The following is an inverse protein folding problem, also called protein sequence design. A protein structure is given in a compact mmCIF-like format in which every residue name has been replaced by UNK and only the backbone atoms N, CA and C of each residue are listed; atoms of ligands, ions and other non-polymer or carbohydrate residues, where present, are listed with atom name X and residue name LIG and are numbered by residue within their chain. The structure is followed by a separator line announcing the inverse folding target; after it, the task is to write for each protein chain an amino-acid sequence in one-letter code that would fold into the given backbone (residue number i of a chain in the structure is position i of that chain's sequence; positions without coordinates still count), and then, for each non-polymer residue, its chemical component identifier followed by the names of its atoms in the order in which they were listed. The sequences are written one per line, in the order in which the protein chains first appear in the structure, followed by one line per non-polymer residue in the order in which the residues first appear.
data_IF_369522711758
#
_entry.id   IF_369522711758
#
_cell.length_a   1.000
_cell.length_b   1.000
_cell.length_c   1.000
_cell.angle_alpha   90.00
_cell.angle_beta   90.00
_cell.angle_gamma   90.00
#
_symmetry.space_group_name_H-M   'P 1'
#
loop_
_entity.id
_entity.type
_entity.pdbx_description
1 polymer ?
#
# COMPACT_ATOMS: atom_id res chain seq x y z
N UNK A 1 4.96 -6.18 -9.71
CA UNK A 1 5.01 -5.75 -8.33
C UNK A 1 3.93 -5.61 -7.42
N UNK A 2 3.66 -5.65 -6.55
CA UNK A 2 2.46 -5.44 -5.64
C UNK A 2 2.11 -3.79 -5.52
N UNK A 3 3.42 -2.89 -5.68
CA UNK A 3 3.21 -1.44 -5.80
C UNK A 3 2.68 -0.33 -7.05
N UNK A 4 3.47 -1.75 -7.76
CA UNK A 4 3.31 -1.05 -9.53
C UNK A 4 1.42 -1.23 -10.02
N UNK A 5 1.14 -2.38 -9.11
CA UNK A 5 0.17 -2.24 -10.01
C UNK A 5 -1.17 -2.07 -8.59
N UNK A 6 -0.51 -1.53 -7.01
CA UNK A 6 -1.67 -1.46 -6.29
C UNK A 6 -2.76 -2.77 -5.57
N UNK A 7 -2.02 -3.91 -5.65
CA UNK A 7 -2.47 -5.11 -5.71
C UNK A 7 -1.99 -6.27 -4.48
N UNK A 8 -2.73 -6.13 -3.87
CA UNK A 8 -2.01 -6.29 -2.33
C UNK A 8 -2.51 -8.18 -2.47
N UNK A 9 -1.92 -9.07 -3.32
CA UNK A 9 -1.75 -10.16 -3.71
C UNK A 9 -1.39 -11.27 -2.73
N UNK A 10 -1.12 -11.06 -1.95
CA UNK A 10 -0.36 -11.93 0.00
C UNK A 10 -2.32 -11.81 0.10
N UNK A 11 -2.85 -11.13 0.45
CA UNK A 11 -4.16 -10.47 1.18
C UNK A 11 -3.93 -10.14 2.44
N UNK A 12 -4.93 -10.36 3.19
CA UNK A 12 -5.03 -9.40 4.76
C UNK A 12 -4.36 -10.54 5.72
N UNK A 13 -4.02 -10.38 6.83
CA UNK A 13 -3.37 -11.12 8.06
C UNK A 13 -3.91 -11.85 8.17
N UNK A 14 -5.44 -12.19 7.95
CA UNK A 14 -5.78 -14.13 7.32
C UNK A 14 -5.13 -14.74 6.41
N UNK A 15 -4.70 -14.68 5.76
CA UNK A 15 -4.31 -15.32 4.51
C UNK A 15 -2.57 -15.49 4.76
N UNK A 16 -1.85 -15.49 5.49
CA UNK A 16 -0.71 -15.28 5.68
C UNK A 16 -0.14 -16.23 6.98
N UNK A 17 0.90 -16.42 7.49
CA UNK A 17 1.32 -17.10 8.60
C UNK A 17 2.93 -16.74 8.52
N UNK A 18 3.50 -15.94 9.54
CA UNK A 18 4.56 -15.82 9.90
C UNK A 18 5.48 -16.70 11.05
N UNK A 19 6.67 -16.75 10.41
CA UNK A 19 7.75 -17.07 11.89
C UNK A 19 7.68 -16.32 12.65
N UNK A 20 7.91 -17.14 14.21
CA UNK A 20 7.41 -15.77 15.22
C UNK A 20 8.85 -14.78 14.98
N UNK A 21 10.25 -15.35 14.81
CA UNK A 21 11.01 -14.46 14.76
C UNK A 21 11.33 -13.67 13.82
N UNK A 22 10.22 -13.89 12.99
CA UNK A 22 10.53 -12.25 12.06
C UNK A 22 9.50 -11.37 12.85
N UNK A 23 8.40 -11.61 13.38
CA UNK A 23 7.31 -10.72 14.48
C UNK A 23 7.94 -10.41 15.19
N UNK A 24 9.07 -10.94 16.04
CA UNK A 24 9.81 -10.11 17.21
C UNK A 24 11.22 -9.51 16.80
N UNK A 25 11.24 -9.73 15.52
CA UNK A 25 12.79 -8.91 15.32
C UNK A 25 12.15 -7.47 14.81
N UNK A 26 10.96 -6.83 14.67
CA UNK A 26 10.25 -5.38 14.96
C UNK A 26 10.26 -4.95 15.91
N UNK A 27 9.94 -3.58 15.73
CA UNK A 27 9.96 -3.04 16.79
C UNK A 27 8.04 -3.27 17.16
N UNK A 28 7.62 -3.49 18.00
CA UNK A 28 6.00 -3.28 18.64
C UNK A 28 5.15 -2.46 18.33
N UNK A 29 6.34 -0.96 18.81
CA UNK A 29 5.66 0.18 18.34
C UNK A 29 5.10 1.08 17.17
N UNK A 30 6.28 0.05 16.34
CA UNK A 30 6.35 0.56 15.12
C UNK A 30 6.22 -0.52 13.68
N UNK A 31 5.55 -1.84 14.22
CA UNK A 31 5.40 -3.15 13.60
C UNK A 31 4.75 -2.76 12.12
N UNK A 32 3.48 -1.65 11.94
CA UNK A 32 2.94 -1.17 10.75
C UNK A 32 3.70 0.24 10.16
N UNK A 33 4.72 0.37 10.81
CA UNK A 33 5.92 1.62 10.25
C UNK A 33 6.93 1.15 8.97
N UNK A 34 6.98 2.05 7.95
CA UNK A 34 8.14 1.44 7.05
C UNK A 34 8.61 2.77 6.05
N UNK A 35 9.74 2.93 5.80
CA UNK A 35 9.94 4.28 5.17
C UNK A 35 10.38 5.84 5.98
N UNK A 36 9.71 5.56 7.16
CA UNK A 36 9.99 6.46 8.06
C UNK A 36 8.34 7.20 8.16
N UNK A 37 7.57 6.24 8.22
CA UNK A 37 6.47 6.26 7.85
C UNK A 37 5.59 5.89 8.63
N UNK A 38 4.34 5.85 9.19
CA UNK A 38 3.31 5.17 9.95
C UNK A 38 1.83 4.66 8.89
N UNK A 39 1.47 3.67 9.10
CA UNK A 39 0.25 3.08 8.39
C UNK A 39 -0.72 2.24 9.08
N UNK A 40 -1.32 3.14 9.70
CA UNK A 40 -2.53 2.04 10.91
C UNK A 40 -4.16 2.05 10.26
N UNK A 41 -4.38 2.32 9.33
CA UNK A 41 -5.62 2.47 8.81
C UNK A 41 -6.20 1.90 7.88
N UNK A 42 -4.83 2.13 7.07
CA UNK A 42 -5.88 1.98 5.50
C UNK A 42 -4.78 0.72 5.34
N UNK A 43 -3.61 0.73 4.20
CA UNK A 43 -3.20 -0.56 4.09
C UNK A 43 -2.45 -1.59 4.84
N UNK A 44 -2.30 -1.41 6.56
CA UNK A 44 -1.82 -1.75 7.49
C UNK A 44 -1.03 -3.17 6.84
N UNK A 45 -1.31 -3.94 6.35
CA UNK A 45 -0.73 -5.13 5.96
C UNK A 45 0.62 -5.12 4.96
N UNK A 46 0.22 -4.12 3.75
CA UNK A 46 1.53 -4.24 3.13
C UNK A 46 2.68 -3.89 3.33
N UNK A 47 2.51 -2.54 4.22
CA UNK A 47 4.20 -2.07 5.11
C UNK A 47 5.02 -3.29 5.50
N UNK A 48 3.86 -3.68 6.45
CA UNK A 48 4.58 -5.10 7.20
C UNK A 48 4.93 -6.12 6.03
N UNK A 49 3.97 -6.74 4.93
CA UNK A 49 4.72 -7.60 4.20
C UNK A 49 6.39 -7.17 3.41
N UNK A 50 6.35 -5.81 3.30
CA UNK A 50 7.35 -4.99 2.41
C UNK A 50 8.22 -5.10 3.50
N UNK A 51 8.33 -4.67 4.75
CA UNK A 51 9.30 -5.21 5.80
C UNK A 51 9.70 -6.53 6.00
N UNK A 52 9.11 -7.53 6.18
CA UNK A 52 9.57 -8.67 6.16
C UNK A 52 10.03 -9.25 5.30
N UNK A 53 9.23 -9.11 3.74
CA UNK A 53 10.00 -9.66 2.67
C UNK A 53 11.05 -8.86 2.48
N UNK A 54 11.42 -7.66 2.64
CA UNK A 54 13.37 -7.40 2.22
C UNK A 54 14.03 -8.00 3.41
N UNK A 55 13.63 -8.87 3.89
CA UNK A 55 14.75 -9.75 5.10
C UNK A 55 14.53 -11.31 4.97
N UNK A 56 13.67 -11.74 4.12
CA UNK A 56 12.99 -13.19 4.22
C UNK A 56 12.59 -13.67 2.63
N UNK A 57 12.31 -15.00 2.16
CA UNK A 57 11.28 -15.31 1.08
C UNK A 57 10.32 -15.65 1.68
N UNK A 58 9.14 -15.26 0.85
CA UNK A 58 7.44 -15.97 1.29
C UNK A 58 7.34 -17.38 0.45
N UNK A 59 6.40 -18.46 0.80
CA UNK A 59 6.73 -19.28 -0.25
C UNK A 59 4.78 -19.21 -0.49
N UNK A 60 4.05 -19.26 -1.03
CA UNK A 60 3.20 -19.58 -1.86
C UNK A 60 2.12 -20.57 -1.93
N UNK A 61 0.78 -20.72 -1.32
CA UNK A 61 0.07 -22.23 -1.73
C UNK A 61 -1.05 -21.38 -2.24
N UNK A 62 -1.13 -22.02 -3.21
CA UNK A 62 -2.55 -21.70 -4.30
C UNK A 62 -3.57 -22.57 -4.00
N UNK A 63 -3.95 -22.55 -2.60
CA UNK A 63 -5.46 -22.68 -1.89
C UNK A 63 -6.14 -21.82 -1.35
N UNK A 64 -7.59 -22.14 -1.61
CA UNK A 64 -8.17 -21.14 -0.99
C UNK A 64 -8.44 -21.84 0.97
N UNK A 65 -7.54 -21.15 1.73
CA UNK A 65 -7.26 -21.13 2.94
C UNK A 65 -8.08 -20.53 3.81
N UNK A 66 -8.45 -19.12 3.75
CA UNK A 66 -9.68 -18.12 4.19
C UNK A 66 -10.74 -17.83 3.08
N UNK A 67 -11.86 -16.92 4.06
CA UNK A 67 -12.69 -16.84 2.64
C UNK A 67 -13.44 -15.39 4.04
N UNK A 68 -13.52 -14.43 3.06
CA UNK A 68 -14.12 -13.07 4.28
C UNK A 68 -15.88 -13.16 3.87
N UNK A 69 -16.32 -12.76 5.04
CA UNK A 69 -17.86 -12.60 4.96
C UNK A 69 -18.28 -11.36 4.44
N UNK A 70 -18.51 -11.14 3.82
CA UNK A 70 -19.10 -9.55 3.01
C UNK A 70 -20.50 -9.01 4.08
N UNK A 71 -20.04 -8.01 4.72
CA UNK A 71 -21.49 -8.19 5.70
C UNK A 71 -21.71 -6.19 5.56
N UNK A 72 -23.02 -5.70 5.95
CA UNK A 72 -23.27 -4.15 5.88
C UNK A 72 -22.23 -3.60 7.16
N UNK A 73 -21.67 -3.96 8.20
CA UNK A 73 -20.99 -2.89 8.94
C UNK A 73 -19.20 -3.28 8.75
N UNK A 74 -18.84 -3.88 7.31
CA UNK A 74 -17.45 -4.19 6.86
C UNK A 74 -16.72 -2.91 6.40
N UNK A 75 -15.59 -2.94 6.73
CA UNK A 75 -14.77 -1.19 6.84
C UNK A 75 -14.59 -1.28 5.18
N UNK A 76 -14.48 -2.36 4.37
CA UNK A 76 -14.02 -1.96 2.99
C UNK A 76 -15.15 -1.63 2.07
N UNK A 77 -16.28 -1.04 2.41
CA UNK A 77 -17.37 0.34 1.47
C UNK A 77 -16.69 1.60 1.77
N UNK A 78 -16.49 2.27 0.86
CA UNK A 78 -15.52 3.39 0.59
C UNK A 78 -17.29 4.36 1.03
N UNK A 79 -18.24 4.13 0.85
CA UNK A 79 -19.83 4.44 1.23
C UNK A 79 -19.83 5.02 2.62
N UNK A 80 -19.54 3.74 3.14
CA UNK A 80 -19.68 4.17 4.69
C UNK A 80 -18.47 4.05 5.65
N UNK A 81 -16.86 3.49 5.34
CA UNK A 81 -16.41 4.00 5.81
C UNK A 81 -15.11 5.33 5.30
N UNK A 82 -15.35 6.57 6.05
CA UNK A 82 -15.14 7.66 6.12
C UNK A 82 -13.48 7.40 6.21
N UNK A 83 -12.67 6.62 6.26
CA UNK A 83 -11.20 6.41 6.47
C UNK A 83 -10.80 5.55 5.30
N UNK A 84 -11.98 5.28 4.11
CA UNK A 84 -11.57 4.51 3.36
C UNK A 84 -10.51 4.78 2.32
N UNK A 85 -10.39 6.95 2.43
CA UNK A 85 -9.65 7.08 1.68
C UNK A 85 -8.17 6.94 2.27
N UNK A 86 -7.78 6.40 3.34
CA UNK A 86 -6.30 5.92 3.46
C UNK A 86 -5.61 4.65 2.77
N UNK A 87 -6.63 3.66 2.20
CA UNK A 87 -6.76 2.65 1.60
C UNK A 87 -6.06 2.82 0.00
N UNK A 88 -6.72 4.16 -0.29
CA UNK A 88 -6.13 4.54 -1.69
C UNK A 88 -4.47 5.41 -1.48
N UNK A 89 -4.74 6.31 -0.74
CA UNK A 89 -3.29 7.46 -0.70
C UNK A 89 -2.40 6.58 -0.05
N UNK A 90 -2.65 5.64 1.19
CA UNK A 90 -1.36 4.80 1.49
C UNK A 90 -0.68 4.44 0.27
N UNK A 91 -0.90 4.05 -0.87
CA UNK A 91 -0.38 3.37 -1.86
C UNK A 91 0.34 4.35 -2.66
N UNK A 92 0.85 5.33 -2.42
CA UNK A 92 1.24 6.77 -2.64
C UNK A 92 2.34 6.66 -2.08
N UNK A 93 2.05 6.67 -0.91
CA UNK A 93 3.16 7.00 0.58
C UNK A 93 3.74 5.90 0.56
N UNK A 94 3.26 4.79 -0.03
CA UNK A 94 4.22 3.31 -0.34
C UNK A 94 5.44 3.85 -1.21
N UNK A 95 5.02 4.07 -2.61
CA UNK A 95 5.37 4.80 -3.59
C UNK A 95 6.97 5.81 -3.64
N UNK A 96 6.40 6.47 -2.64
CA UNK A 96 7.40 7.60 -2.45
C UNK A 96 8.54 6.72 -1.74
N UNK A 97 8.24 6.39 -0.24
CA UNK A 97 9.18 5.67 0.39
C UNK A 97 9.66 4.15 -0.04
N UNK A 98 9.29 4.08 -1.50
CA UNK A 98 10.08 2.42 -1.71
C UNK A 98 10.95 3.60 -2.79
N UNK A 99 10.52 4.28 -3.90
CA UNK A 99 11.56 4.72 -4.36
C UNK A 99 12.50 5.29 -3.88
N UNK A 100 12.63 6.23 -3.00
CA UNK A 100 13.57 6.78 -1.91
C UNK A 100 14.37 6.09 -1.02
N UNK A 101 13.91 4.61 -1.04
CA UNK A 101 14.76 3.80 -0.61
C UNK A 101 15.54 3.26 -1.96
N UNK A 102 15.76 3.31 -2.89
CA UNK A 102 15.80 2.60 -4.14
C UNK A 102 15.18 1.06 -4.20
N UNK A 103 14.07 0.73 -4.06
CA UNK A 103 13.54 -0.42 -4.32
C UNK A 103 12.83 -0.26 -5.66
N UNK A 104 12.28 0.71 -5.66
CA UNK A 104 11.83 0.86 -7.56
C UNK A 104 12.72 1.78 -8.36
N UNK A 105 12.94 1.35 -9.13
CA UNK A 105 13.58 2.43 -10.42
C UNK A 105 12.67 3.70 -10.71
N UNK A 106 13.41 4.50 -11.39
CA UNK A 106 12.05 6.06 -11.43
C UNK A 106 11.38 5.55 -12.54
N UNK A 107 11.88 4.56 -13.21
CA UNK A 107 10.95 4.09 -14.74
C UNK A 107 9.18 3.39 -13.81
N UNK A 108 9.81 2.28 -12.92
CA UNK A 108 8.83 1.77 -12.31
C UNK A 108 7.93 2.62 -10.98
N UNK A 109 8.85 3.62 -10.66
CA UNK A 109 7.80 4.51 -9.71
C UNK A 109 7.37 5.54 -10.19
N UNK A 110 7.38 5.70 -11.35
CA UNK A 110 6.55 6.85 -12.37
C UNK A 110 5.63 5.65 -12.86
N UNK A 111 5.76 4.56 -13.40
CA UNK A 111 4.35 3.88 -13.49
C UNK A 111 3.51 3.35 -12.40
N UNK A 112 4.05 3.41 -11.09
CA UNK A 112 3.51 2.82 -9.94
C UNK A 112 2.64 4.10 -9.66
N UNK A 113 3.26 5.48 -9.91
CA UNK A 113 2.49 7.10 -9.57
C UNK A 113 0.78 6.64 -10.73
N UNK A 114 1.51 6.76 -11.83
CA UNK A 114 0.36 6.60 -12.60
C UNK A 114 -0.79 5.99 -12.63
N UNK A 115 -0.54 4.46 -11.91
CA UNK A 115 -1.68 3.93 -11.70
C UNK A 115 -2.15 4.44 -10.73
N UNK A 116 -1.76 5.23 -9.70
CA UNK A 116 -2.13 5.55 -8.61
C UNK A 116 -3.25 6.58 -8.91
N UNK A 117 -2.98 7.45 -9.85
CA UNK A 117 -3.69 8.55 -10.06
C UNK A 117 -4.69 7.58 -11.12
N UNK A 118 -4.86 7.04 -11.76
CA UNK A 118 -6.15 5.83 -12.39
C UNK A 118 -6.64 5.15 -10.87
N UNK A 119 -6.19 5.15 -10.15
CA UNK A 119 -6.87 4.34 -8.84
C UNK A 119 -7.30 5.93 -8.34
N UNK A 120 -7.08 6.30 -8.04
CA UNK A 120 -7.65 8.00 -7.19
C UNK A 120 -8.73 8.32 -7.58
N UNK A 121 -8.64 8.66 -9.38
CA UNK A 121 -9.53 8.80 -10.12
C UNK A 121 -10.80 8.21 -9.72
N UNK A 122 -11.33 7.09 -9.05
CA UNK A 122 -12.04 6.26 -9.05
C UNK A 122 -12.96 6.50 -7.34
N UNK A 123 -12.31 7.36 -6.73
CA UNK A 123 -12.65 7.05 -5.53
C UNK A 123 -12.54 9.22 -5.45
N UNK A 124 -12.05 10.11 -5.99
CA UNK A 124 -12.06 11.39 -5.83
C UNK A 124 -13.56 11.91 -5.78
N UNK A 125 -14.47 10.92 -6.46
CA UNK A 125 -16.42 11.85 -6.10
C UNK A 125 -16.75 11.53 -4.88
N UNK A 126 -15.90 10.41 -3.96
CA UNK A 126 -16.27 10.54 -2.50
C UNK A 126 -15.53 11.07 -1.54
N UNK A 127 -14.10 11.12 -1.74
CA UNK A 127 -13.12 11.87 -0.80
C UNK A 127 -12.02 12.59 -1.70
N UNK A 128 -12.99 14.14 -2.24
CA UNK A 128 -12.11 15.11 -2.74
C UNK A 128 -11.02 15.45 -1.67
N UNK A 129 -11.91 15.96 -0.56
CA UNK A 129 -10.96 16.85 0.17
C UNK A 129 -9.62 15.77 0.75
N UNK A 130 -9.68 14.57 0.87
CA UNK A 130 -8.35 14.11 1.13
C UNK A 130 -7.89 13.37 0.06
N UNK A 131 -7.91 13.45 -0.80
CA UNK A 131 -7.45 12.60 -2.59
C UNK A 131 -6.55 13.66 -3.54
N UNK A 132 -7.30 14.69 -3.61
CA UNK A 132 -6.63 15.86 -4.41
C UNK A 132 -5.65 15.95 -3.82
N UNK A 133 -4.96 16.33 -2.63
CA UNK A 133 -3.29 16.89 -2.18
C UNK A 133 -2.41 15.70 -2.92
N UNK A 134 -3.04 14.45 -2.63
CA UNK A 134 -2.28 13.22 -2.70
C UNK A 134 -2.19 13.79 -4.56
N UNK A 135 -2.89 13.66 -5.01
CA UNK A 135 -2.92 13.72 -6.75
C UNK A 135 -2.06 14.72 -7.66
N UNK A 136 -2.33 15.82 -6.21
CA UNK A 136 -1.01 17.14 -6.89
C UNK A 136 -0.01 16.64 -6.67
N UNK A 137 0.49 15.69 -5.25
CA UNK A 137 2.10 15.60 -4.78
C UNK A 137 2.56 14.45 -6.10
N UNK A 138 1.11 13.45 -6.43
CA UNK A 138 1.71 12.31 -7.80
C UNK A 138 2.47 12.91 -8.89
N UNK A 139 1.32 13.91 -9.56
CA UNK A 139 1.77 14.41 -10.63
C UNK A 139 3.02 15.11 -10.56
N UNK A 140 3.56 16.08 -9.19
CA UNK A 140 5.03 16.40 -8.74
C UNK A 140 6.15 15.42 -8.95
N UNK A 141 5.77 14.50 -8.32
CA UNK A 141 6.56 13.66 -8.60
C UNK A 141 6.73 12.91 -9.77
N UNK A 142 5.79 12.77 -10.45
CA UNK A 142 6.02 12.10 -11.83
C UNK A 142 7.16 13.09 -12.42
N UNK A 143 7.10 14.47 -12.07
CA UNK A 143 7.77 15.10 -13.36
C UNK A 143 8.79 15.31 -12.75
N UNK A 144 9.02 15.24 -11.42
CA UNK A 144 10.21 14.90 -10.25
C UNK A 144 11.46 13.97 -10.54
N UNK A 145 10.74 12.85 -11.09
CA UNK A 145 11.24 11.38 -11.29
C UNK A 145 11.66 11.20 -12.66
N UNK A 146 11.13 11.93 -13.56
CA UNK A 146 11.42 12.04 -15.07
C UNK A 146 12.93 11.94 -15.27
N UNK A 147 13.24 10.91 -15.63
CA UNK A 147 14.55 11.26 -16.33
C UNK A 147 14.94 11.85 -17.38
N UNK A 148 13.90 12.04 -18.10
CA UNK A 148 14.29 13.15 -19.66
C UNK A 148 14.12 14.63 -19.44
N UNK A 149 14.37 14.90 -18.06
CA UNK A 149 14.81 16.04 -18.11
C UNK A 149 16.11 16.98 -17.69
#
# INVERSE_FOLDING_TARGET
NMLINHNNFIGEFSTILFKRKFINQQDPENIFSIFNEEFKIGLIDVPLYISILSQSNMFYLPYSLSAFRKHKSGGSDPLTNPSFHHAVSDWFRLIQGAYSSGLLSSSEAITAAKNYLALSKNFLPIFPSELQPWDITANQFIKSTDPIK
#
